data_IF_700424161429
#
_entry.id   IF_700424161429
#
_cell.length_a   1.000
_cell.length_b   1.000
_cell.length_c   1.000
_cell.angle_alpha   90.00
_cell.angle_beta   90.00
_cell.angle_gamma   90.00
#
_symmetry.space_group_name_H-M   'P 1'
#
loop_
_entity.id
_entity.type
_entity.pdbx_description
1 polymer ?
#
# COMPACT_ATOMS: atom_id res chain seq x y z
N UNK A 1 2.71 -27.75 39.88
CA UNK A 1 1.85 -26.56 39.60
C UNK A 1 2.18 -25.85 39.06
N UNK A 2 3.21 -25.42 38.17
CA UNK A 2 3.30 -24.39 37.28
C UNK A 2 4.22 -24.30 36.03
N UNK A 3 3.54 -25.97 35.37
CA UNK A 3 3.98 -25.75 34.33
C UNK A 3 2.83 -25.69 33.02
N UNK A 4 1.33 -25.52 33.09
CA UNK A 4 0.44 -25.69 32.77
C UNK A 4 0.59 -23.92 32.35
N UNK A 5 0.48 -23.03 32.53
CA UNK A 5 0.31 -21.65 32.95
C UNK A 5 1.42 -20.87 31.55
N UNK A 6 2.27 -21.35 31.04
CA UNK A 6 2.90 -21.12 30.19
C UNK A 6 2.39 -21.33 28.49
N UNK A 7 1.87 -22.35 28.43
CA UNK A 7 1.63 -22.74 27.58
C UNK A 7 0.72 -22.01 26.80
N UNK A 8 -0.32 -21.82 27.56
CA UNK A 8 -1.57 -20.84 27.09
C UNK A 8 -0.98 -19.45 26.82
N UNK A 9 -0.31 -18.77 26.96
CA UNK A 9 0.19 -17.57 26.69
C UNK A 9 0.86 -17.26 25.08
N UNK A 10 1.21 -18.34 24.45
CA UNK A 10 1.96 -18.91 23.32
C UNK A 10 1.03 -18.39 22.15
N UNK A 11 -0.11 -19.34 22.46
CA UNK A 11 -1.17 -19.62 21.33
C UNK A 11 -1.79 -19.01 20.76
N UNK A 12 -1.82 -17.62 21.43
CA UNK A 12 -2.86 -16.36 21.21
C UNK A 12 -2.10 -14.99 20.96
N UNK A 13 -0.69 -15.32 20.02
CA UNK A 13 0.57 -14.26 19.79
C UNK A 13 0.78 -14.47 18.64
N UNK A 14 0.59 -15.45 17.78
CA UNK A 14 1.65 -16.45 16.11
C UNK A 14 1.02 -15.63 15.56
N UNK A 15 0.27 -14.46 15.09
CA UNK A 15 0.42 -13.77 13.77
C UNK A 15 0.12 -12.45 13.84
N UNK A 16 1.02 -11.74 14.66
CA UNK A 16 0.79 -10.18 14.00
C UNK A 16 2.77 -10.14 14.93
N UNK A 17 3.58 -11.12 13.20
CA UNK A 17 4.55 -11.12 13.10
C UNK A 17 5.39 -10.20 12.44
N UNK A 18 5.75 -9.42 13.18
CA UNK A 18 6.69 -7.96 12.27
C UNK A 18 6.15 -7.54 11.33
N UNK A 19 4.84 -6.25 11.00
CA UNK A 19 4.41 -6.02 10.12
C UNK A 19 5.16 -4.11 10.20
N UNK A 20 6.24 -4.01 9.03
CA UNK A 20 6.70 -2.53 9.11
C UNK A 20 5.15 -1.44 8.82
N UNK A 21 4.94 -0.80 9.09
CA UNK A 21 4.14 0.36 9.01
C UNK A 21 3.71 0.10 7.35
N UNK A 22 2.23 0.33 7.30
CA UNK A 22 2.34 0.39 5.55
C UNK A 22 2.60 1.20 5.28
N UNK A 23 3.41 1.08 3.86
CA UNK A 23 3.73 2.71 3.09
C UNK A 23 2.25 3.06 2.65
N UNK A 24 1.85 4.17 2.92
CA UNK A 24 1.05 5.31 1.85
C UNK A 24 1.94 5.79 0.94
N UNK A 25 0.89 5.77 -0.53
CA UNK A 25 0.85 6.14 -1.54
C UNK A 25 0.09 6.95 -1.78
N UNK A 26 -0.10 8.39 -1.39
CA UNK A 26 -1.17 9.55 -1.84
C UNK A 26 -0.80 10.09 -3.52
N UNK A 27 -2.11 9.70 -4.31
CA UNK A 27 -2.08 10.13 -5.55
C UNK A 27 -1.57 11.92 -5.50
N UNK A 28 -2.39 12.13 -4.50
CA UNK A 28 -2.20 13.64 -4.63
C UNK A 28 -0.91 14.62 -4.79
N UNK A 29 0.00 13.58 -4.56
CA UNK A 29 1.77 13.70 -4.40
C UNK A 29 1.88 14.22 -5.92
N UNK A 30 1.15 13.29 -7.02
CA UNK A 30 1.86 13.66 -8.47
C UNK A 30 1.05 15.28 -8.88
N UNK A 31 0.21 15.38 -8.51
CA UNK A 31 -0.97 16.89 -8.69
C UNK A 31 0.31 17.72 -8.99
N UNK A 32 -0.06 18.73 -9.75
CA UNK A 32 0.62 20.01 -10.34
C UNK A 32 -0.26 20.67 -10.56
N UNK A 33 -0.46 21.39 -9.32
CA UNK A 33 -1.34 23.31 -9.53
C UNK A 33 -2.65 22.27 -9.21
N UNK A 34 -2.97 21.63 -8.33
CA UNK A 34 -4.05 20.61 -8.10
C UNK A 34 -4.34 20.03 -9.60
N UNK A 35 -4.00 19.79 -10.37
CA UNK A 35 -4.83 18.60 -11.77
C UNK A 35 -3.54 17.64 -11.89
N UNK A 36 -3.99 16.59 -12.08
CA UNK A 36 -3.04 15.39 -12.66
C UNK A 36 -3.13 15.87 -14.34
N UNK A 37 -1.44 15.56 -14.50
CA UNK A 37 -1.27 15.95 -16.37
C UNK A 37 -0.69 14.27 -15.95
N UNK A 38 -1.12 13.96 -17.32
CA UNK A 38 -0.58 12.51 -17.78
C UNK A 38 0.42 12.12 -17.94
N UNK A 39 1.11 13.34 -19.09
CA UNK A 39 2.77 13.16 -19.34
C UNK A 39 3.61 13.44 -17.81
N UNK A 40 3.56 14.18 -17.17
CA UNK A 40 3.90 14.29 -15.93
C UNK A 40 3.64 13.38 -14.78
N UNK A 41 2.67 12.81 -14.85
CA UNK A 41 2.44 11.70 -13.74
C UNK A 41 3.47 9.97 -14.14
N UNK A 42 3.31 9.84 -15.76
CA UNK A 42 3.88 8.70 -16.51
C UNK A 42 5.57 9.59 -16.43
N UNK A 43 6.07 10.30 -16.17
CA UNK A 43 7.52 10.78 -16.25
C UNK A 43 7.83 10.23 -14.58
N UNK A 44 6.87 10.90 -13.59
CA UNK A 44 7.06 10.35 -12.22
C UNK A 44 7.21 8.72 -11.99
N UNK A 45 5.99 8.05 -12.28
CA UNK A 45 6.21 6.61 -12.65
C UNK A 45 7.52 6.29 -12.77
N UNK A 46 8.00 6.61 -13.89
CA UNK A 46 8.94 6.00 -14.73
C UNK A 46 10.50 6.34 -13.95
N UNK A 47 9.94 7.19 -12.94
CA UNK A 47 11.82 7.72 -12.75
C UNK A 47 11.69 7.44 -10.72
N UNK A 48 10.26 6.50 -10.06
CA UNK A 48 10.62 5.97 -9.01
C UNK A 48 11.42 4.89 -8.31
N UNK A 49 12.35 4.37 -7.83
CA UNK A 49 12.27 3.70 -7.28
C UNK A 49 11.07 2.65 -6.62
N UNK A 50 10.84 1.29 -7.24
CA UNK A 50 9.99 0.74 -6.67
C UNK A 50 10.44 -0.45 -6.08
N UNK A 51 11.65 -0.85 -5.57
CA UNK A 51 12.03 -1.65 -4.82
C UNK A 51 12.16 -1.34 -3.10
N UNK A 52 11.41 -0.54 -3.29
CA UNK A 52 11.57 -0.23 -1.60
C UNK A 52 10.21 -0.19 -1.48
N UNK A 53 9.10 -0.67 -1.84
CA UNK A 53 7.96 -1.31 -2.06
C UNK A 53 8.33 -2.53 -2.16
N UNK A 54 9.52 -3.51 -1.84
CA UNK A 54 9.32 -4.81 -2.28
C UNK A 54 9.07 -5.98 -0.44
N UNK A 55 8.35 -6.47 -0.86
CA UNK A 55 7.09 -7.27 0.42
C UNK A 55 6.65 -6.35 1.51
N UNK A 56 6.30 -5.09 0.71
CA UNK A 56 5.47 -4.32 1.63
C UNK A 56 4.53 -4.30 1.54
N UNK A 57 3.50 -3.96 2.54
CA UNK A 57 1.72 -3.34 2.75
C UNK A 57 2.09 -2.04 1.93
N UNK A 58 1.30 -2.07 1.14
CA UNK A 58 1.08 -0.60 0.40
C UNK A 58 -0.33 -0.02 0.39
N UNK A 59 -0.39 1.34 0.89
CA UNK A 59 -1.89 2.04 0.54
C UNK A 59 -1.92 2.71 -0.47
N UNK A 60 -2.85 2.61 -1.37
CA UNK A 60 -3.14 3.61 -2.24
C UNK A 60 -4.04 4.38 -1.61
N UNK A 61 -3.79 6.11 -1.71
CA UNK A 61 -5.00 6.95 -0.71
C UNK A 61 -5.11 8.11 -1.85
N UNK A 62 -6.37 8.64 -1.80
CA UNK A 62 -6.63 9.35 -2.46
C UNK A 62 -7.18 11.27 -1.74
N UNK A 63 -7.56 11.71 -2.43
CA UNK A 63 -7.96 12.92 -1.87
C UNK A 63 -9.85 13.28 -2.59
N UNK A 64 -10.63 13.36 -1.81
CA UNK A 64 -12.12 13.55 -2.72
C UNK A 64 -12.67 14.96 -2.98
N UNK A 65 -11.46 15.79 -2.59
CA UNK A 65 -10.99 17.33 -3.03
C UNK A 65 -10.76 17.55 -4.47
N UNK A 66 -10.51 16.70 -4.82
CA UNK A 66 -9.46 16.72 -6.57
C UNK A 66 -9.87 15.41 -6.98
N UNK A 67 -10.56 15.71 -8.52
CA UNK A 67 -11.24 14.51 -9.34
C UNK A 67 -9.76 14.42 -10.20
N UNK A 68 -9.70 13.13 -9.51
CA UNK A 68 -8.70 11.66 -10.01
C UNK A 68 -8.75 10.91 -10.81
N UNK A 69 -8.59 11.06 -12.16
CA UNK A 69 -9.18 9.73 -13.15
C UNK A 69 -8.57 8.25 -12.47
N UNK A 70 -9.88 7.63 -13.14
CA UNK A 70 -9.62 5.82 -12.59
C UNK A 70 -8.26 5.11 -12.87
N UNK A 71 -7.87 5.47 -14.57
CA UNK A 71 -6.67 4.87 -14.68
C UNK A 71 -5.27 5.38 -14.22
N UNK A 72 -5.37 6.53 -13.24
CA UNK A 72 -4.06 6.89 -12.35
C UNK A 72 -4.05 5.82 -11.63
N UNK A 73 -4.95 5.50 -10.79
CA UNK A 73 -5.24 4.52 -9.34
C UNK A 73 -4.75 2.89 -10.39
N UNK A 74 -5.20 2.61 -11.55
CA UNK A 74 -4.68 1.70 -12.37
C UNK A 74 -3.59 1.25 -12.77
N UNK A 75 -2.95 2.38 -12.90
CA UNK A 75 -1.22 2.69 -13.94
C UNK A 75 -0.36 2.50 -12.00
N UNK A 76 -1.14 3.24 -11.09
CA UNK A 76 0.29 2.92 -9.66
C UNK A 76 -0.14 1.19 -9.20
N UNK A 77 -1.08 1.20 -8.99
CA UNK A 77 -1.29 -0.38 -8.51
C UNK A 77 -0.55 -1.09 -10.17
N UNK A 78 -0.48 -1.11 -11.17
CA UNK A 78 0.03 -2.36 -12.11
C UNK A 78 1.40 -2.15 -11.86
N UNK A 79 2.44 -0.92 -11.19
CA UNK A 79 4.05 -0.32 -11.32
C UNK A 79 4.45 -1.12 -9.78
N UNK A 80 3.10 -0.94 -8.95
CA UNK A 80 3.67 -1.28 -7.38
C UNK A 80 3.11 -3.09 -7.16
N UNK A 81 2.46 -3.34 -8.65
CA UNK A 81 1.97 -5.28 -7.77
C UNK A 81 2.79 -5.99 -7.92
N UNK A 82 4.29 -5.90 -8.63
CA UNK A 82 5.53 -6.68 -9.02
C UNK A 82 5.96 -7.12 -7.83
N UNK A 83 6.00 -5.78 -7.12
CA UNK A 83 6.80 -5.56 -6.00
C UNK A 83 6.20 -5.66 -4.12
N UNK A 84 5.28 -4.93 -4.10
CA UNK A 84 4.04 -4.90 -2.96
C UNK A 84 3.52 -6.50 -2.80
N UNK A 85 3.75 -6.84 -1.29
CA UNK A 85 3.12 -8.26 -0.78
C UNK A 85 1.74 -7.89 -0.91
N UNK A 86 0.95 -6.73 -0.45
CA UNK A 86 -0.49 -6.58 -0.38
C UNK A 86 -0.55 -5.00 -0.69
N UNK A 87 -1.52 -4.90 -2.09
CA UNK A 87 -2.08 -3.69 -1.95
C UNK A 87 -3.10 -3.20 -1.79
N UNK A 88 -3.52 -2.09 -1.07
CA UNK A 88 -5.03 -1.22 -0.54
C UNK A 88 -5.06 -0.38 -1.04
N UNK A 89 -6.62 0.06 -1.49
CA UNK A 89 -6.70 1.16 -2.05
C UNK A 89 -7.93 1.64 -0.12
N UNK A 90 -7.81 3.30 -0.11
CA UNK A 90 -8.53 4.06 0.51
C UNK A 90 -7.84 4.70 1.78
N UNK A 91 -8.30 5.14 2.91
CA UNK A 91 -7.73 5.39 3.69
C UNK A 91 -7.12 4.57 4.76
N UNK A 92 -6.31 4.71 5.44
CA UNK A 92 -5.62 3.73 6.44
C UNK A 92 -6.58 2.95 7.11
N UNK A 93 -7.18 3.44 7.90
CA UNK A 93 -8.25 3.06 8.93
C UNK A 93 -9.38 2.47 8.43
N UNK A 94 -9.64 2.69 6.94
CA UNK A 94 -10.32 1.93 5.97
C UNK A 94 -10.06 1.08 4.84
N UNK A 95 -8.60 0.97 4.60
CA UNK A 95 -8.38 0.09 3.60
C UNK A 95 -8.59 -0.84 3.19
N UNK A 96 -9.78 -1.15 1.75
CA UNK A 96 -10.02 -2.30 1.55
C UNK A 96 -8.69 -3.12 0.64
N UNK A 97 -8.50 -4.57 0.30
CA UNK A 97 -7.03 -5.09 -0.55
C UNK A 97 -8.01 -5.49 -1.40
N UNK A 98 -6.86 -5.03 -2.28
CA UNK A 98 -7.33 -4.92 -3.93
C UNK A 98 -6.35 -6.29 -5.13
N UNK A 99 -4.98 -6.53 -4.24
CA UNK A 99 -4.22 -7.43 -4.42
C UNK A 99 -3.61 -7.81 -3.38
N UNK A 100 -3.13 -9.60 -3.22
CA UNK A 100 -2.41 -10.46 -2.62
C UNK A 100 -1.15 -11.09 -3.34
N UNK A 101 0.22 -10.77 -3.66
CA UNK A 101 1.31 -11.68 -4.28
C UNK A 101 1.05 -12.63 -3.38
N UNK A 102 0.66 -13.96 -4.23
CA UNK A 102 1.43 -15.10 -4.08
C UNK A 102 2.72 -15.49 -3.92
N UNK A 103 3.23 -16.11 -2.45
CA UNK A 103 4.46 -16.29 -2.75
C UNK A 103 4.68 -17.47 -3.33
#
# INVERSE_FOLDING_TARGET
MRAILLCLRESVMSETRTMAPPIIVDITDFLEGGILREKAFREKLGQMDWEQFRDRKVIIKGCDKVPVPTWAYLMLAAHLAPYAKRLFWGEPCSAVPIYVRKD
#
